data_IF_465429775272
#
_entry.id   IF_465429775272
#
_cell.length_a   1.000
_cell.length_b   1.000
_cell.length_c   1.000
_cell.angle_alpha   90.00
_cell.angle_beta   90.00
_cell.angle_gamma   90.00
#
_symmetry.space_group_name_H-M   'P 1'
#
loop_
_entity.id
_entity.type
_entity.pdbx_description
1 polymer ?
#
# COMPACT_ATOMS: atom_id res chain seq x y z
N UNK A 1 5.39 3.34 -27.20
CA UNK A 1 5.91 2.76 -25.72
C UNK A 1 6.66 3.91 -25.18
N UNK A 2 7.01 4.56 -24.38
CA UNK A 2 8.34 5.41 -23.81
C UNK A 2 8.95 4.83 -22.91
N UNK A 3 10.14 3.90 -22.95
CA UNK A 3 10.57 2.80 -22.33
C UNK A 3 11.80 3.54 -21.06
N UNK A 4 11.79 3.30 -20.08
CA UNK A 4 13.01 4.06 -19.18
C UNK A 4 12.61 5.50 -18.96
N UNK A 5 11.62 5.99 -18.85
CA UNK A 5 11.60 7.57 -18.71
C UNK A 5 11.31 8.27 -18.00
N UNK A 6 10.35 7.67 -16.50
CA UNK A 6 9.89 7.83 -15.25
C UNK A 6 10.86 7.34 -13.95
N UNK A 7 11.27 8.91 -13.83
CA UNK A 7 11.69 9.07 -12.45
C UNK A 7 11.39 9.04 -11.32
N UNK A 8 10.12 9.20 -11.50
CA UNK A 8 9.06 9.03 -10.35
C UNK A 8 7.52 8.07 -10.50
N UNK A 9 7.38 6.67 -9.93
CA UNK A 9 5.73 6.12 -10.15
C UNK A 9 5.53 6.55 -9.07
N UNK A 10 3.58 7.08 -9.41
CA UNK A 10 2.73 7.06 -8.53
C UNK A 10 1.66 5.94 -8.13
N UNK A 11 1.54 4.91 -7.85
CA UNK A 11 0.52 3.99 -8.02
C UNK A 11 -0.83 4.22 -6.89
N UNK A 12 -2.45 4.01 -7.20
CA UNK A 12 -3.17 3.24 -6.71
C UNK A 12 -3.43 2.09 -7.00
N UNK A 13 -3.22 0.67 -6.80
CA UNK A 13 -3.66 -0.19 -7.59
C UNK A 13 -5.54 -0.71 -7.05
N UNK A 14 -6.39 -0.87 -8.09
CA UNK A 14 -7.45 -1.64 -7.36
C UNK A 14 -7.36 -2.78 -6.64
N UNK A 15 -6.89 -2.55 -5.77
CA UNK A 15 -6.68 -4.22 -5.19
C UNK A 15 -8.02 -4.81 -4.90
N UNK A 16 -7.89 -5.81 -5.34
CA UNK A 16 -8.89 -7.58 -5.05
C UNK A 16 -8.90 -7.62 -3.60
N UNK A 17 -9.99 -7.91 -3.20
CA UNK A 17 -9.27 -8.83 -1.42
C UNK A 17 -10.25 -10.38 -1.49
N UNK A 18 -9.56 -11.15 -1.27
CA UNK A 18 -10.20 -12.63 -1.34
C UNK A 18 -11.43 -12.89 -0.76
N UNK A 19 -11.67 -12.07 0.02
CA UNK A 19 -13.38 -11.98 0.71
C UNK A 19 -14.18 -11.42 0.17
N UNK A 20 -15.33 -12.23 -0.54
CA UNK A 20 -16.14 -11.80 -1.24
C UNK A 20 -17.55 -10.92 -0.64
N UNK A 21 -17.72 -10.98 0.79
CA UNK A 21 -18.51 -11.03 1.71
C UNK A 21 -18.79 -9.57 2.56
N UNK A 22 -17.68 -8.41 1.94
CA UNK A 22 -17.61 -7.21 3.35
C UNK A 22 -18.42 -6.05 2.56
N UNK A 23 -19.47 -5.40 3.90
CA UNK A 23 -20.09 -4.84 3.35
C UNK A 23 -19.04 -3.62 3.39
N UNK A 24 -19.51 -2.68 2.33
CA UNK A 24 -18.85 -1.89 1.42
C UNK A 24 -17.66 -2.44 0.62
N UNK A 25 -17.37 -3.32 0.25
CA UNK A 25 -16.35 -3.81 -0.79
C UNK A 25 -16.09 -3.30 -2.08
N UNK A 26 -14.57 -2.82 -2.58
CA UNK A 26 -14.36 -1.78 -3.39
C UNK A 26 -14.95 -2.46 -4.52
N UNK A 27 -15.07 -4.07 -5.08
CA UNK A 27 -15.88 -4.87 -5.66
C UNK A 27 -16.88 -4.14 -6.68
N UNK A 28 -17.85 -3.47 -5.15
CA UNK A 28 -18.99 -2.70 -5.76
C UNK A 28 -19.02 -1.18 -6.17
N UNK A 29 -18.07 -0.65 -6.73
CA UNK A 29 -17.71 0.58 -7.24
C UNK A 29 -16.73 0.70 -8.47
N UNK A 30 -16.12 -0.11 -8.37
CA UNK A 30 -14.78 -0.43 -9.75
C UNK A 30 -14.65 -1.66 -9.57
N UNK A 31 -13.65 -2.34 -10.92
CA UNK A 31 -13.36 -2.72 -11.20
C UNK A 31 -12.07 -3.62 -10.35
N UNK A 32 -11.45 -4.78 -9.94
CA UNK A 32 -10.33 -4.62 -9.09
C UNK A 32 -9.64 -5.47 -9.85
N UNK A 33 -8.06 -5.51 -9.35
CA UNK A 33 -7.26 -6.43 -10.06
C UNK A 33 -6.65 -7.60 -9.08
N UNK A 34 -6.61 -8.98 -9.53
CA UNK A 34 -5.59 -9.80 -8.86
C UNK A 34 -4.01 -9.42 -8.36
N UNK A 35 -3.73 -9.85 -7.67
CA UNK A 35 -2.18 -9.46 -7.20
C UNK A 35 -1.66 -10.05 -8.92
N UNK A 36 -1.56 -11.46 -9.33
CA UNK A 36 -0.89 -11.62 -10.49
C UNK A 36 -1.09 -11.08 -11.38
N UNK A 37 -2.36 -10.38 -12.15
CA UNK A 37 -2.51 -9.31 -12.88
C UNK A 37 -1.73 -8.02 -12.45
N UNK A 38 -1.74 -7.78 -11.68
CA UNK A 38 -1.08 -6.29 -10.79
C UNK A 38 0.33 -6.83 -11.65
N UNK A 39 0.72 -7.98 -10.55
CA UNK A 39 2.53 -8.11 -11.20
C UNK A 39 2.57 -8.46 -12.70
N UNK A 40 2.10 -9.08 -13.38
CA UNK A 40 2.07 -8.97 -14.88
C UNK A 40 1.98 -7.95 -15.71
N UNK A 41 1.61 -6.44 -15.25
CA UNK A 41 2.07 -5.28 -15.30
C UNK A 41 3.25 -4.80 -15.73
N UNK A 42 3.84 -4.31 -17.07
CA UNK A 42 4.58 -4.23 -17.39
C UNK A 42 5.63 -2.60 -16.84
N UNK A 43 5.36 -2.51 -15.32
CA UNK A 43 5.66 -0.86 -14.77
C UNK A 43 7.43 -0.94 -14.94
N UNK A 44 7.82 -2.17 -14.83
CA UNK A 44 9.49 -2.10 -15.20
C UNK A 44 9.84 -1.36 -16.38
N UNK A 45 9.24 -1.77 -17.64
CA UNK A 45 9.95 -1.01 -18.40
C UNK A 45 9.49 1.00 -18.48
N UNK A 46 8.88 1.19 -17.84
CA UNK A 46 8.05 2.55 -17.49
C UNK A 46 9.53 3.40 -16.82
N UNK A 47 9.85 2.60 -15.93
CA UNK A 47 10.95 3.14 -14.83
C UNK A 47 12.30 3.17 -15.56
N UNK A 48 12.63 4.40 -14.98
CA UNK A 48 13.82 4.88 -15.01
C UNK A 48 15.12 3.76 -14.66
N UNK A 49 16.19 4.06 -14.91
CA UNK A 49 17.06 3.52 -14.30
C UNK A 49 17.58 3.48 -13.01
N UNK A 50 17.49 4.66 -12.18
CA UNK A 50 17.12 5.65 -10.92
C UNK A 50 15.99 5.87 -11.07
N UNK A 51 15.08 5.45 -9.97
CA UNK A 51 13.46 5.93 -10.10
C UNK A 51 13.26 5.17 -8.37
N UNK A 52 12.13 6.19 -8.46
CA UNK A 52 11.33 6.35 -7.06
C UNK A 52 9.51 6.25 -7.06
N UNK A 53 9.17 4.84 -6.83
CA UNK A 53 7.84 3.99 -6.88
C UNK A 53 7.37 4.01 -5.36
N UNK A 54 6.17 5.10 -5.42
CA UNK A 54 5.44 5.84 -4.37
C UNK A 54 3.55 4.72 -4.65
N UNK A 55 3.77 3.69 -3.85
CA UNK A 55 2.81 3.03 -3.77
C UNK A 55 1.26 2.91 -2.47
N UNK A 56 -0.02 3.47 -2.86
CA UNK A 56 -0.95 3.04 -2.18
C UNK A 56 -1.03 1.48 -1.58
N UNK A 57 -1.12 1.32 -0.24
CA UNK A 57 -1.55 0.31 0.30
C UNK A 57 -2.74 0.21 1.19
N UNK A 58 -3.70 -0.62 1.61
CA UNK A 58 -3.98 -1.17 2.64
C UNK A 58 -3.78 -1.84 3.30
N UNK A 59 -3.66 -1.27 4.80
CA UNK A 59 -3.06 -2.04 5.72
C UNK A 59 -2.99 -3.67 5.75
N UNK A 60 -4.47 -4.36 5.22
CA UNK A 60 -4.43 -6.26 4.96
C UNK A 60 -3.69 -5.99 4.16
N UNK A 61 -3.75 -5.05 2.63
CA UNK A 61 -3.12 -5.35 1.11
C UNK A 61 -1.14 -5.26 1.42
N UNK A 62 -1.32 -5.15 2.63
CA UNK A 62 0.83 -4.83 2.45
C UNK A 62 1.59 -6.31 2.33
N UNK A 63 1.30 -7.67 2.35
CA UNK A 63 2.04 -8.45 1.97
C UNK A 63 2.27 -8.76 0.43
N UNK A 64 0.52 -8.17 -0.01
CA UNK A 64 0.83 -7.86 -1.41
C UNK A 64 1.20 -7.10 -1.99
N UNK A 65 1.30 -5.64 -1.83
CA UNK A 65 2.11 -4.44 -1.91
C UNK A 65 3.31 -4.69 -1.83
N UNK A 66 4.29 -5.30 -0.86
CA UNK A 66 5.43 -5.93 -0.72
C UNK A 66 5.94 -6.90 -2.25
N UNK A 67 5.34 -7.47 -2.33
CA UNK A 67 5.16 -8.46 -3.41
C UNK A 67 5.00 -7.80 -4.96
N UNK A 68 4.73 -6.95 -4.95
CA UNK A 68 3.67 -6.35 -5.63
C UNK A 68 5.16 -5.16 -6.43
N UNK A 69 6.09 -4.51 -5.38
CA UNK A 69 6.73 -3.60 -5.37
C UNK A 69 8.25 -4.56 -6.09
N UNK A 70 8.34 -5.68 -5.98
CA UNK A 70 9.39 -6.66 -6.35
C UNK A 70 8.90 -6.99 -7.04
N UNK A 71 8.06 -7.64 -7.97
CA UNK A 71 7.13 -7.98 -8.80
C UNK A 71 7.82 -7.07 -10.02
N UNK A 72 7.34 -5.66 -9.87
CA UNK A 72 7.75 -4.30 -10.38
C UNK A 72 9.32 -4.08 -10.75
N UNK A 73 9.94 -4.19 -10.25
CA UNK A 73 11.47 -4.61 -9.83
C UNK A 73 12.37 -3.29 -8.73
N UNK A 74 11.26 -2.80 -8.28
CA UNK A 74 12.04 -1.79 -7.21
C UNK A 74 12.47 -2.60 -5.40
N UNK A 75 12.93 -2.33 -4.84
CA UNK A 75 13.11 -2.41 -3.52
C UNK A 75 12.88 -1.25 -2.43
N UNK A 76 11.51 -2.36 -1.63
CA UNK A 76 10.97 -1.45 -0.66
C UNK A 76 12.21 -0.90 0.45
N UNK A 77 12.06 0.29 0.77
CA UNK A 77 12.36 1.14 1.46
C UNK A 77 11.90 1.45 3.07
N UNK A 78 10.79 2.49 3.08
CA UNK A 78 9.74 3.06 4.57
C UNK A 78 8.72 3.17 3.30
N UNK A 79 7.99 3.28 4.75
CA UNK A 79 6.09 4.62 4.12
C UNK A 79 6.95 5.82 3.87
N UNK A 80 6.01 6.16 3.04
CA UNK A 80 6.64 7.41 1.68
C UNK A 80 5.34 8.86 2.88
N UNK A 81 4.10 7.85 3.07
CA UNK A 81 3.09 8.98 3.85
C UNK A 81 2.11 8.05 4.71
N UNK A 82 1.91 8.32 5.88
CA UNK A 82 0.74 8.16 6.43
C UNK A 82 -0.59 9.30 6.37
N UNK A 83 -1.40 8.55 5.20
CA UNK A 83 -2.59 9.58 5.22
C UNK A 83 -3.33 9.11 7.20
N UNK A 84 -3.71 10.13 7.53
CA UNK A 84 -4.28 10.15 9.18
C UNK A 84 -5.75 11.06 8.25
N UNK A 85 -6.72 10.35 8.42
CA UNK A 85 -8.02 10.51 7.82
C UNK A 85 -9.35 11.98 8.47
N UNK A 86 -9.59 13.24 7.87
CA UNK A 86 -10.94 13.32 9.01
C UNK A 86 -11.86 13.20 8.24
N UNK A 87 -13.35 13.67 8.99
CA UNK A 87 -14.44 13.70 8.33
C UNK A 87 -14.63 14.72 7.68
N UNK A 88 -15.41 14.42 6.50
CA UNK A 88 -15.74 15.58 5.46
C UNK A 88 -16.63 17.30 6.55
N UNK A 89 -17.18 16.91 7.10
CA UNK A 89 -17.88 17.74 8.01
C UNK A 89 -17.85 18.13 9.22
N UNK A 90 -17.08 17.58 9.83
CA UNK A 90 -16.66 17.53 10.97
C UNK A 90 -14.99 17.80 11.66
N UNK A 91 -14.66 18.45 12.64
CA UNK A 91 -13.13 18.42 12.56
C UNK A 91 -13.15 17.63 13.65
N UNK A 92 -13.02 16.00 13.13
CA UNK A 92 -12.81 14.84 14.06
C UNK A 92 -12.10 13.84 13.33
N UNK A 93 -11.66 13.04 13.48
CA UNK A 93 -11.31 11.87 13.24
C UNK A 93 -12.05 10.57 12.24
N UNK A 94 -11.84 10.29 10.83
CA UNK A 94 -12.60 9.34 10.32
C UNK A 94 -12.31 7.73 10.92
N UNK A 95 -13.44 7.35 10.91
CA UNK A 95 -12.87 5.85 11.28
C UNK A 95 -14.03 4.36 10.46
N UNK A 96 -13.59 4.24 9.50
CA UNK A 96 -13.92 3.12 8.66
C UNK A 96 -14.03 1.84 9.30
N UNK A 97 -14.77 0.90 8.71
CA UNK A 97 -15.09 -0.39 9.53
C UNK A 97 -13.75 -1.26 9.89
N UNK A 98 -12.54 -1.39 9.21
CA UNK A 98 -11.86 -2.06 9.56
C UNK A 98 -12.14 -3.88 9.39
N UNK A 99 -10.84 -4.63 10.36
CA UNK A 99 -10.86 -5.66 10.77
C UNK A 99 -10.90 -6.33 12.27
N UNK A 100 -9.76 -5.65 12.63
CA UNK A 100 -9.20 -5.61 13.87
C UNK A 100 -9.28 -4.71 14.73
N UNK A 101 -9.25 -3.43 14.31
CA UNK A 101 -9.06 -2.50 14.85
C UNK A 101 -9.99 -1.67 13.33
N UNK A 102 -10.86 -0.45 13.73
CA UNK A 102 -11.06 0.47 13.39
C UNK A 102 -10.44 1.19 11.98
N UNK A 103 -10.38 1.14 11.20
CA UNK A 103 -8.98 1.81 10.07
C UNK A 103 -9.32 3.27 10.19
N UNK A 104 -8.86 3.87 10.50
CA UNK A 104 -8.95 5.56 10.17
C UNK A 104 -7.32 6.08 9.31
N UNK A 105 -6.27 4.95 9.20
CA UNK A 105 -5.00 5.90 8.10
C UNK A 105 -5.17 4.82 6.63
N UNK A 106 -4.42 5.18 5.93
CA UNK A 106 -3.65 4.62 4.82
C UNK A 106 -2.22 4.84 4.90
N UNK A 107 -1.51 4.25 3.83
CA UNK A 107 -0.03 4.11 3.87
C UNK A 107 0.36 4.34 2.26
N UNK A 108 1.20 5.12 2.20
CA UNK A 108 2.28 5.13 0.37
C UNK A 108 3.04 4.64 0.72
N UNK A 109 3.16 3.91 0.47
CA UNK A 109 4.95 3.02 0.37
C UNK A 109 5.79 3.68 -0.83
N UNK A 110 6.99 3.43 0.05
CA UNK A 110 8.39 4.42 -0.96
C UNK A 110 9.41 2.92 -0.98
N UNK A 111 9.36 2.78 -2.76
CA UNK A 111 10.34 1.60 -3.03
C UNK A 111 11.34 2.76 -3.60
N UNK A 112 12.77 1.81 -4.20
CA UNK A 112 13.20 2.99 -5.05
C UNK A 112 14.30 1.69 -6.01
N UNK A 113 14.42 1.60 -7.25
CA UNK A 113 15.75 1.27 -8.63
C UNK A 113 16.40 2.49 -8.00
N UNK A 114 17.43 1.61 -8.29
CA UNK A 114 18.96 1.76 -8.49
C UNK A 114 19.25 3.18 -7.33
N UNK A 115 19.78 4.12 -7.53
CA UNK A 115 20.11 5.47 -6.54
C UNK A 115 19.49 6.42 -7.05
N UNK A 116 17.93 6.66 -6.70
CA UNK A 116 17.45 8.32 -7.19
C UNK A 116 17.36 8.96 -5.98
N UNK A 117 18.01 10.23 -6.46
CA UNK A 117 18.67 11.29 -6.00
C UNK A 117 17.23 12.18 -4.92
N UNK A 118 17.09 11.77 -3.61
CA UNK A 118 16.62 12.49 -2.75
C UNK A 118 16.72 14.32 -2.83
N UNK A 119 15.80 15.21 -3.27
CA UNK A 119 15.84 16.44 -3.18
C UNK A 119 15.70 17.47 -2.04
N UNK A 120 14.40 16.76 -0.94
CA UNK A 120 14.48 17.88 0.26
C UNK A 120 14.28 16.45 1.03
N UNK A 121 14.85 17.02 2.68
CA UNK A 121 15.07 16.18 3.64
C UNK A 121 13.51 16.61 4.54
N UNK A 122 13.39 17.32 4.76
CA UNK A 122 12.22 18.06 5.37
C UNK A 122 11.14 17.90 5.07
N UNK A 123 10.92 16.49 4.41
CA UNK A 123 8.84 16.02 3.69
C UNK A 123 9.11 15.31 5.13
N UNK A 124 7.92 15.51 5.73
CA UNK A 124 7.71 14.61 6.49
C UNK A 124 6.29 13.95 5.94
N UNK A 125 6.37 12.63 6.71
CA UNK A 125 5.23 11.64 6.59
C UNK A 125 3.69 11.69 6.40
N UNK A 126 3.35 12.63 7.58
CA UNK A 126 1.85 12.63 7.85
C UNK A 126 1.50 14.11 6.47
N UNK A 127 0.07 12.87 6.51
CA UNK A 127 -0.78 13.85 5.40
C UNK A 127 -2.24 13.74 6.27
N UNK A 128 -2.36 15.22 6.48
CA UNK A 128 -3.70 15.30 7.75
C UNK A 128 -5.06 15.26 7.03
N UNK A 129 -5.51 15.02 6.54
CA UNK A 129 -6.79 16.23 5.08
C UNK A 129 -8.18 14.90 5.38
N UNK A 130 -9.26 15.66 5.15
CA UNK A 130 -10.61 14.69 5.25
C UNK A 130 -10.38 13.86 4.13
N UNK A 131 -11.68 13.12 4.38
CA UNK A 131 -11.80 11.99 3.03
C UNK A 131 -12.71 12.78 2.12
N UNK A 132 -12.74 12.24 0.70
CA UNK A 132 -13.03 12.90 -0.22
C UNK A 132 -14.33 11.83 -0.77
N UNK A 133 -14.01 11.74 -2.00
CA UNK A 133 -14.84 10.87 -2.60
C UNK A 133 -14.38 9.17 -2.61
N UNK A 134 -14.78 8.05 -3.10
CA UNK A 134 -14.74 6.82 -2.12
C UNK A 134 -13.55 6.57 -2.91
N UNK A 135 -12.35 6.50 -2.20
CA UNK A 135 -11.28 5.65 -2.48
C UNK A 135 -10.56 6.86 -3.38
N UNK A 136 -10.76 8.21 -3.35
CA UNK A 136 -10.23 9.66 -3.62
C UNK A 136 -8.80 9.71 -2.52
N UNK A 137 -7.37 9.57 -3.11
CA UNK A 137 -6.30 9.74 -2.52
C UNK A 137 -5.68 11.58 -2.16
N UNK A 138 -5.49 11.33 -0.97
CA UNK A 138 -5.48 13.20 -0.77
C UNK A 138 -4.05 13.84 -1.98
N UNK A 139 -4.92 15.43 -2.69
CA UNK A 139 -3.74 15.61 -3.54
C UNK A 139 -2.51 15.97 -2.82
N UNK A 140 -2.35 16.49 -1.84
CA UNK A 140 -0.78 16.92 -1.16
C UNK A 140 -0.36 15.31 -1.18
N UNK A 141 0.06 14.69 -1.61
CA UNK A 141 0.60 13.17 -1.53
C UNK A 141 1.32 13.78 -2.72
N UNK A 142 1.11 14.25 -4.08
CA UNK A 142 1.70 14.73 -5.42
C UNK A 142 2.52 15.72 -5.41
N UNK A 143 1.74 16.64 -4.19
CA UNK A 143 2.89 18.17 -4.20
C UNK A 143 4.14 17.61 -3.55
N UNK A 144 3.74 16.71 -2.30
CA UNK A 144 5.33 16.22 -1.40
C UNK A 144 5.90 15.07 -2.04
N UNK A 145 5.47 14.21 -2.82
CA UNK A 145 6.00 13.58 -4.13
C UNK A 145 7.32 14.11 -4.95
N UNK A 146 6.73 15.64 -5.31
CA UNK A 146 7.26 16.62 -5.91
C UNK A 146 8.30 17.57 -5.56
N UNK A 147 7.80 17.49 -4.19
CA UNK A 147 8.67 18.71 -3.32
C UNK A 147 10.16 17.64 -2.67
N UNK A 148 9.67 16.16 -2.07
CA UNK A 148 10.71 15.24 -2.10
C UNK A 148 11.98 14.55 -2.84
N UNK A 149 11.21 14.82 -4.56
CA UNK A 149 11.96 14.05 -5.47
C UNK A 149 12.56 14.87 -6.38
N UNK A 150 11.71 16.46 -6.62
CA UNK A 150 12.00 17.85 -7.66
C UNK A 150 11.13 17.59 -8.95
N UNK A 151 11.30 18.39 -9.65
CA UNK A 151 10.55 18.12 -11.19
C UNK A 151 11.12 17.57 -12.05
N UNK A 152 10.97 15.96 -11.95
CA UNK A 152 11.51 15.19 -12.67
C UNK A 152 10.03 14.32 -13.49
N UNK A 153 10.54 13.61 -14.26
CA UNK A 153 9.64 12.96 -15.56
C UNK A 153 8.84 11.83 -14.41
N UNK A 154 7.31 11.94 -14.42
CA UNK A 154 6.47 11.22 -13.30
C UNK A 154 5.10 10.76 -14.14
N UNK A 155 4.84 9.63 -13.71
CA UNK A 155 3.17 9.41 -14.12
C UNK A 155 2.78 8.51 -13.15
N UNK A 156 1.62 8.75 -12.66
CA UNK A 156 0.51 8.41 -12.28
C UNK A 156 -0.26 6.97 -12.88
N UNK A 157 -0.18 5.74 -12.43
CA UNK A 157 -1.14 4.41 -12.29
C UNK A 157 -2.01 4.40 -11.60
N UNK A 158 -3.18 3.93 -11.99
CA UNK A 158 -4.68 3.91 -11.92
C UNK A 158 -5.67 5.67 -11.41
N UNK A 159 -4.94 5.99 -12.01
CA UNK A 159 -5.42 7.94 -11.80
C UNK A 159 -6.83 8.01 -12.30
N UNK A 160 -7.12 8.25 -11.02
CA UNK A 160 -8.64 9.29 -11.46
C UNK A 160 -8.75 10.45 -11.84
N UNK A 161 -7.83 11.06 -12.04
CA UNK A 161 -7.48 12.58 -12.17
C UNK A 161 -6.34 13.02 -13.37
N UNK A 162 -6.34 14.27 -14.20
CA UNK A 162 -4.96 14.35 -14.77
C UNK A 162 -4.52 15.53 -14.29
N UNK A 163 -3.66 15.53 -12.80
CA UNK A 163 -2.89 16.85 -12.69
C UNK A 163 -2.01 17.12 -13.39
N UNK A 164 -1.80 18.34 -13.26
CA UNK A 164 -0.90 19.22 -14.19
C UNK A 164 0.88 18.83 -13.94
N UNK A 165 1.39 18.59 -14.86
CA UNK A 165 2.60 17.53 -14.64
C UNK A 165 3.02 16.44 -14.56
N UNK A 166 1.31 15.87 -14.25
CA UNK A 166 1.84 14.49 -14.66
C UNK A 166 1.26 13.95 -15.54
N UNK A 167 2.05 12.51 -16.02
CA UNK A 167 1.41 11.92 -17.09
C UNK A 167 0.91 10.63 -16.52
N UNK A 168 -0.61 10.52 -16.95
CA UNK A 168 -1.33 9.26 -16.15
C UNK A 168 -2.13 7.83 -16.98
N UNK A 169 -2.34 6.63 -16.36
CA UNK A 169 -3.08 5.85 -16.90
C UNK A 169 -3.69 5.19 -16.15
N UNK A 170 -5.16 4.98 -16.75
CA UNK A 170 -6.28 4.42 -15.52
C UNK A 170 -8.04 4.93 -16.52
N UNK A 171 -8.56 4.06 -15.70
CA UNK A 171 -9.99 3.86 -16.03
C UNK A 171 -10.37 5.01 -16.40
N UNK A 172 -10.49 6.27 -15.58
CA UNK A 172 -11.54 7.35 -15.20
C UNK A 172 -10.67 8.41 -16.08
N UNK A 173 -9.83 8.34 -17.08
CA UNK A 173 -8.84 9.12 -17.33
C UNK A 173 -8.51 8.94 -18.71
N UNK A 174 -8.07 10.01 -19.49
CA UNK A 174 -7.73 9.83 -21.02
C UNK A 174 -5.92 9.67 -20.46
N UNK A 175 -5.88 8.52 -20.81
CA UNK A 175 -4.24 7.88 -20.66
C UNK A 175 -3.41 8.77 -21.13
N UNK A 176 -2.09 9.50 -20.95
CA UNK A 176 -1.02 9.96 -21.65
C UNK A 176 0.18 9.17 -22.64
N UNK A 177 -0.31 7.74 -21.64
CA UNK A 177 0.39 6.64 -22.03
C UNK A 177 -0.51 5.29 -22.83
N UNK A 178 -0.92 5.57 -23.25
CA UNK A 178 -2.07 4.43 -24.41
C UNK A 178 -2.03 3.10 -24.66
N UNK A 179 -0.18 3.02 -24.78
CA UNK A 179 -0.04 1.76 -25.09
C UNK A 179 0.27 1.28 -23.98
N UNK A 180 0.57 1.87 -22.76
CA UNK A 180 0.75 1.14 -21.53
C UNK A 180 -0.69 0.07 -21.34
N UNK A 181 -0.24 -1.41 -20.86
CA UNK A 181 -1.08 -2.44 -20.43
C UNK A 181 -1.73 -3.04 -21.53
N UNK A 182 -1.32 -2.33 -23.10
CA UNK A 182 -1.80 -3.48 -24.91
C UNK A 182 -1.06 -4.70 -24.37
N UNK A 183 0.69 -4.89 -24.42
CA UNK A 183 1.39 -5.69 -24.31
C UNK A 183 0.99 -6.84 -22.81
N UNK A 184 0.61 -7.53 -23.12
CA UNK A 184 0.81 -8.94 -22.01
C UNK A 184 2.15 -9.19 -21.50
N UNK A 185 2.41 -9.59 -20.39
CA UNK A 185 3.51 -9.55 -20.11
C UNK A 185 4.75 -10.28 -20.42
N UNK A 186 6.09 -9.13 -20.53
CA UNK A 186 7.21 -9.64 -21.29
C UNK A 186 7.73 -10.88 -20.63
N UNK A 187 7.84 -11.57 -21.86
CA UNK A 187 8.48 -12.76 -22.13
C UNK A 187 9.45 -13.01 -21.44
N UNK A 188 10.41 -12.40 -20.58
CA UNK A 188 11.86 -12.19 -19.97
C UNK A 188 11.36 -12.26 -18.46
N UNK A 189 10.54 -11.86 -17.65
CA UNK A 189 10.17 -11.91 -16.61
C UNK A 189 10.22 -13.18 -15.85
N UNK A 190 10.80 -13.85 -14.94
CA UNK A 190 10.22 -14.65 -14.42
C UNK A 190 8.84 -14.77 -13.56
N UNK A 191 8.24 -15.19 -13.53
CA UNK A 191 7.24 -15.09 -12.80
C UNK A 191 6.91 -15.49 -11.18
N UNK A 192 6.82 -14.85 -10.51
CA UNK A 192 7.24 -15.36 -9.32
C UNK A 192 6.42 -15.71 -8.44
N UNK A 193 6.81 -17.16 -8.40
CA UNK A 193 6.11 -18.74 -8.29
C UNK A 193 7.51 -19.75 -8.05
N UNK A 194 8.55 -19.56 -8.87
CA UNK A 194 9.26 -20.86 -8.67
C UNK A 194 10.50 -20.68 -7.93
N UNK A 195 10.46 -21.43 -7.06
CA UNK A 195 10.99 -21.86 -5.65
C UNK A 195 12.20 -22.80 -6.57
N UNK A 196 13.49 -22.38 -6.50
CA UNK A 196 14.59 -22.85 -6.82
C UNK A 196 14.26 -24.48 -5.92
N UNK A 197 13.82 -25.22 -6.48
CA UNK A 197 14.09 -26.85 -5.63
C UNK A 197 15.38 -26.88 -5.98
N UNK A 198 16.66 -26.44 -4.46
CA UNK A 198 17.45 -26.66 -4.28
C UNK A 198 17.34 -28.12 -3.58
N UNK A 199 17.57 -29.71 -4.35
CA UNK A 199 17.20 -30.60 -4.10
C UNK A 199 18.19 -31.32 -2.79
N UNK A 200 18.28 -30.99 -1.78
CA UNK A 200 18.72 -31.13 -0.33
C UNK A 200 17.18 -31.20 0.97
N UNK A 201 16.35 -32.17 0.93
CA UNK A 201 15.56 -31.45 2.07
C UNK A 201 14.60 -32.73 2.11
N UNK A 202 15.52 -34.36 1.82
CA UNK A 202 14.59 -35.57 2.10
C UNK A 202 15.92 -35.84 3.59
N UNK A 203 15.44 -34.99 4.51
CA UNK A 203 15.77 -36.05 5.58
C UNK A 203 15.44 -35.48 6.86
N UNK A 204 13.81 -34.95 6.94
CA UNK A 204 13.49 -34.38 8.23
C UNK A 204 12.08 -34.87 8.80
N UNK A 205 11.62 -35.82 8.08
CA UNK A 205 10.81 -36.76 8.51
C UNK A 205 10.94 -37.99 9.29
N UNK A 206 10.98 -37.73 10.84
CA UNK A 206 10.75 -39.05 11.89
C UNK A 206 10.95 -38.05 13.03
N UNK A 207 10.69 -37.83 13.66
CA UNK A 207 10.54 -37.94 15.38
C UNK A 207 9.21 -37.35 15.54
N UNK A 208 8.21 -38.22 16.18
CA UNK A 208 7.42 -38.26 16.85
C UNK A 208 6.68 -36.81 17.78
N UNK A 209 5.29 -36.79 17.66
CA UNK A 209 4.25 -37.21 18.32
C UNK A 209 4.56 -37.49 19.96
N UNK A 210 3.77 -36.15 20.64
CA UNK A 210 4.42 -36.52 22.32
C UNK A 210 3.88 -35.42 23.01
N UNK A 211 3.01 -34.82 23.21
CA UNK A 211 2.55 -34.38 24.68
C UNK A 211 1.45 -33.07 24.02
N UNK A 212 0.08 -33.46 24.76
CA UNK A 212 -1.01 -32.41 24.98
C UNK A 212 -0.99 -31.71 25.95
N UNK A 213 -0.89 -30.65 26.41
CA UNK A 213 -0.66 -30.02 27.50
C UNK A 213 -2.64 -29.23 27.79
N UNK A 214 -3.05 -29.49 28.48
CA UNK A 214 -4.03 -29.04 29.09
C UNK A 214 -3.94 -27.20 29.75
N UNK A 215 -4.78 -26.13 29.09
CA UNK A 215 -4.92 -25.43 29.14
C UNK A 215 -5.80 -25.00 30.65
N UNK A 216 -5.36 -25.13 31.76
CA UNK A 216 -6.57 -24.62 32.96
C UNK A 216 -6.63 -23.03 33.29
N UNK A 217 -7.62 -22.52 33.10
CA UNK A 217 -8.12 -21.31 33.12
C UNK A 217 -8.25 -21.15 34.65
N UNK A 218 -7.39 -19.98 35.55
CA UNK A 218 -7.87 -19.74 36.28
C UNK A 218 -7.83 -17.54 36.20
N UNK A 219 -8.89 -17.23 36.11
CA UNK A 219 -8.75 -15.98 36.01
C UNK A 219 -8.74 -15.45 37.52
N UNK A 220 -7.90 -14.32 38.12
CA UNK A 220 -8.32 -13.57 39.37
C UNK A 220 -9.31 -12.88 39.75
N UNK A 221 -10.39 -13.25 40.55
CA UNK A 221 -11.33 -12.55 41.16
C UNK A 221 -10.78 -10.79 41.75
N UNK A 222 -11.47 -9.81 41.26
CA UNK A 222 -10.98 -8.36 41.71
C UNK A 222 -12.22 -8.52 43.15
N UNK A 223 -11.73 -8.22 44.39
CA UNK A 223 -12.74 -8.09 45.31
C UNK A 223 -12.70 -6.79 45.49
N UNK A 224 -13.58 -5.95 45.73
CA UNK A 224 -13.63 -4.86 46.07
C UNK A 224 -13.60 -3.97 47.64
N UNK A 225 -12.92 -2.54 48.34
CA UNK A 225 -12.87 -2.76 49.23
C UNK A 225 -13.04 -0.87 48.84
N UNK A 226 -14.12 -0.93 49.08
CA UNK A 226 -14.41 0.63 49.37
C UNK A 226 -13.80 1.47 50.69
N UNK A 227 -13.28 2.74 50.77
CA UNK A 227 -13.69 3.58 52.05
C UNK A 227 -13.57 5.07 51.36
N UNK A 228 -14.55 6.10 51.45
CA UNK A 228 -14.69 7.20 51.75
C UNK A 228 -13.88 7.56 53.09
N UNK A 229 -13.54 9.22 53.34
CA UNK A 229 -13.02 10.05 52.68
C UNK A 229 -12.47 10.91 53.05
N UNK A 230 -11.86 12.12 52.53
CA UNK A 230 -12.41 13.50 52.97
C UNK A 230 -11.51 14.60 52.11
N UNK A 231 -12.22 15.50 51.92
CA UNK A 231 -11.34 17.05 51.37
C UNK A 231 -10.51 17.96 51.88
N UNK A 232 -9.92 18.12 50.50
CA UNK A 232 -9.18 19.72 50.83
C UNK A 232 -7.97 20.19 51.33
N UNK A 233 -7.21 21.44 51.49
CA UNK A 233 -7.37 22.87 51.01
C UNK A 233 -6.36 23.24 50.05
N UNK A 234 -7.24 24.78 49.40
CA UNK A 234 -6.69 25.33 48.57
C UNK A 234 -5.42 26.03 47.51
#
# INVERSE_FOLDING_TARGET
MTIGNYSIIYADPPWQYQRSKVQGAAENHYPTMGIDELCALPVADLAAPDSALFLWATFPQLPEALRLIEAWGFRYKSVAFVWLKKNKRADSWFYGLGFWTRGNAEICLLATRGHPKRQAANIHQFIISPIEAHSKKPDEAREKIVALMGDLPRVELFARQSPPGWEVWGNEVKSTIPDFGLMGPPQNQRFCGERRNNGADGLRDKVSRGSQAEFVTTSPEVKGAGKEADPCPM
#
